data_IF_357304839557
#
_entry.id   IF_357304839557
#
_cell.length_a   1.000
_cell.length_b   1.000
_cell.length_c   1.000
_cell.angle_alpha   90.00
_cell.angle_beta   90.00
_cell.angle_gamma   90.00
#
_symmetry.space_group_name_H-M   'P 1'
#
loop_
_entity.id
_entity.type
_entity.pdbx_description
1 polymer ?
#
# COMPACT_ATOMS: atom_id res chain seq x y z
N UNK A 1 19.79 -6.87 -22.52
CA UNK A 1 19.76 -6.99 -21.04
C UNK A 1 19.09 -6.29 -20.66
N UNK A 2 17.89 -7.24 -20.10
CA UNK A 2 16.72 -7.29 -19.43
C UNK A 2 16.56 -8.85 -17.79
N UNK A 3 17.54 -7.70 -17.17
CA UNK A 3 17.03 -8.95 -16.08
C UNK A 3 15.87 -9.16 -15.76
N UNK A 4 15.23 -10.20 -15.78
CA UNK A 4 14.09 -10.74 -15.15
C UNK A 4 14.57 -10.96 -13.59
N UNK A 5 14.14 -9.69 -12.90
CA UNK A 5 14.21 -9.92 -11.25
C UNK A 5 13.75 -10.49 -10.86
N UNK A 6 13.64 -11.74 -10.28
CA UNK A 6 13.12 -13.16 -9.95
C UNK A 6 12.11 -12.58 -8.55
N UNK A 7 10.89 -12.19 -9.35
CA UNK A 7 10.22 -11.53 -7.99
C UNK A 7 10.09 -12.44 -7.06
N UNK A 8 10.25 -12.59 -5.95
CA UNK A 8 10.17 -13.36 -4.63
C UNK A 8 8.16 -12.91 -4.76
N UNK A 9 7.59 -14.28 -4.39
CA UNK A 9 5.81 -13.92 -4.46
C UNK A 9 5.86 -13.28 -3.55
N UNK A 10 6.70 -12.75 -2.09
CA UNK A 10 6.03 -11.75 -1.52
C UNK A 10 6.52 -10.92 -1.42
N UNK A 11 5.72 -10.09 -1.85
CA UNK A 11 5.61 -8.72 -2.49
C UNK A 11 4.44 -7.85 -2.79
N UNK A 12 3.91 -6.76 -2.61
CA UNK A 12 3.59 -5.43 -2.98
C UNK A 12 3.96 -5.27 -4.35
N UNK A 13 2.75 -5.57 -5.32
CA UNK A 13 2.80 -5.28 -6.94
C UNK A 13 2.31 -3.86 -7.11
N UNK A 14 0.96 -3.33 -6.17
CA UNK A 14 0.46 -2.09 -6.14
C UNK A 14 -0.02 -1.80 -4.62
N UNK A 15 0.48 -0.19 -5.03
CA UNK A 15 -0.36 0.36 -3.49
C UNK A 15 -1.42 1.69 -4.33
N UNK A 16 -2.31 1.69 -3.65
CA UNK A 16 -3.59 2.48 -4.02
C UNK A 16 -4.24 3.36 -2.81
N UNK A 17 -4.75 4.37 -2.94
CA UNK A 17 -5.01 5.24 -2.25
C UNK A 17 -6.34 5.75 -2.64
N UNK A 18 -7.41 5.59 -1.21
CA UNK A 18 -8.64 5.94 -1.35
C UNK A 18 -8.68 6.87 -1.84
N UNK A 19 -9.04 7.92 -2.63
CA UNK A 19 -9.36 9.27 -2.92
C UNK A 19 -10.23 9.90 -2.60
N UNK A 20 -11.81 8.84 -2.46
CA UNK A 20 -12.46 9.75 -1.72
C UNK A 20 -12.55 9.89 -0.40
N UNK A 21 -11.27 9.22 0.63
CA UNK A 21 -11.33 8.97 2.32
C UNK A 21 -9.74 10.51 2.04
N UNK A 22 -8.63 9.97 1.40
CA UNK A 22 -7.87 10.70 1.65
C UNK A 22 -7.46 12.38 0.75
N UNK A 23 -8.62 12.48 -0.23
CA UNK A 23 -8.25 13.27 -1.17
C UNK A 23 -7.13 13.22 -2.01
N UNK A 24 -7.78 13.99 -2.71
CA UNK A 24 -6.89 14.41 -3.88
C UNK A 24 -5.94 16.00 -3.79
N UNK A 25 -4.94 16.12 -3.88
CA UNK A 25 -3.89 17.07 -3.78
C UNK A 25 -3.14 17.43 -5.23
N UNK A 26 -2.99 18.88 -5.04
CA UNK A 26 -2.43 19.33 -6.30
C UNK A 26 -1.12 18.81 -7.16
N UNK A 27 -0.95 18.95 -8.25
CA UNK A 27 0.00 18.35 -9.28
C UNK A 27 1.17 17.84 -8.41
N UNK A 28 1.91 18.87 -7.85
CA UNK A 28 3.11 18.28 -6.95
C UNK A 28 2.65 16.89 -6.14
N UNK A 29 1.84 17.68 -5.33
CA UNK A 29 1.29 16.58 -3.83
C UNK A 29 1.39 14.74 -5.04
N UNK A 30 0.23 14.95 -5.81
CA UNK A 30 0.18 13.73 -6.64
C UNK A 30 1.73 13.35 -7.53
N UNK A 31 2.69 13.80 -7.65
CA UNK A 31 3.86 13.37 -8.00
C UNK A 31 5.11 12.85 -7.11
N UNK A 32 4.89 13.59 -5.96
CA UNK A 32 5.38 13.49 -4.59
C UNK A 32 4.64 12.16 -4.56
N UNK A 33 3.22 11.72 -4.24
CA UNK A 33 2.71 10.22 -3.78
C UNK A 33 3.07 9.23 -5.14
N UNK A 34 3.22 9.51 -6.29
CA UNK A 34 3.82 8.70 -7.22
C UNK A 34 5.39 8.04 -7.15
N UNK A 35 5.99 8.77 -6.71
CA UNK A 35 7.08 8.70 -6.35
C UNK A 35 7.39 7.81 -4.86
N UNK A 36 6.65 8.38 -3.91
CA UNK A 36 6.46 7.68 -3.09
C UNK A 36 5.99 5.99 -2.61
N UNK A 37 4.97 6.03 -3.82
CA UNK A 37 4.31 4.94 -3.98
C UNK A 37 5.33 3.80 -5.06
N UNK A 38 6.54 4.12 -5.73
CA UNK A 38 7.03 3.97 -6.40
C UNK A 38 8.05 3.37 -5.72
N UNK A 39 8.48 4.06 -4.92
CA UNK A 39 10.10 3.57 -3.70
C UNK A 39 9.18 2.30 -2.83
N UNK A 40 8.14 2.58 -3.05
CA UNK A 40 7.63 1.60 -1.50
C UNK A 40 7.54 0.05 -2.43
N UNK A 41 7.18 0.04 -3.61
CA UNK A 41 6.79 -0.75 -4.63
C UNK A 41 7.95 -1.69 -5.46
N UNK A 42 9.26 -0.58 -4.83
CA UNK A 42 10.74 -1.12 -5.64
C UNK A 42 11.35 -2.09 -4.32
N UNK A 43 11.39 -1.82 -3.24
CA UNK A 43 12.00 -2.16 -2.37
C UNK A 43 11.09 -2.37 -1.19
N UNK A 44 10.04 -3.52 -1.63
CA UNK A 44 9.23 -4.11 -0.32
C UNK A 44 9.40 -5.72 -0.31
N UNK A 45 9.00 -5.89 0.93
CA UNK A 45 9.08 -7.80 1.10
C UNK A 45 7.79 -7.53 1.80
N UNK A 46 6.45 -8.19 1.62
CA UNK A 46 5.66 -8.92 2.22
C UNK A 46 5.32 -9.89 1.84
N UNK A 47 4.96 -10.80 3.13
CA UNK A 47 5.13 -11.95 3.20
C UNK A 47 3.80 -12.02 4.83
N UNK A 48 2.47 -12.38 4.32
CA UNK A 48 1.81 -12.56 5.33
C UNK A 48 1.89 -13.47 5.94
N UNK A 49 1.53 -14.02 7.34
CA UNK A 49 1.90 -15.25 8.26
C UNK A 49 1.10 -16.42 7.77
N UNK A 50 -0.16 -16.43 7.91
CA UNK A 50 -1.50 -16.86 7.16
C UNK A 50 -1.47 -17.04 5.80
N UNK A 51 -0.04 -17.13 4.87
CA UNK A 51 -0.54 -17.17 3.06
C UNK A 51 1.03 -17.72 2.89
N UNK A 52 1.57 -19.18 3.34
CA UNK A 52 3.25 -19.22 3.21
C UNK A 52 3.52 -19.54 1.84
N UNK A 53 2.30 -18.54 0.52
CA UNK A 53 3.17 -18.54 -0.73
C UNK A 53 2.61 -17.93 -1.85
N UNK A 54 0.92 -17.25 -1.37
CA UNK A 54 1.12 -16.57 -2.80
C UNK A 54 0.62 -14.93 -2.69
N UNK A 55 1.61 -14.45 -2.86
CA UNK A 55 1.91 -13.19 -4.14
C UNK A 55 2.01 -13.07 -5.28
N UNK A 56 2.15 -11.74 -5.77
CA UNK A 56 2.36 -10.66 -5.46
C UNK A 56 0.29 -9.85 -4.50
N UNK A 57 0.80 -9.40 -3.75
CA UNK A 57 -0.69 -8.79 -3.58
C UNK A 57 -0.57 -7.34 -3.56
N UNK A 58 -2.02 -6.71 -3.60
CA UNK A 58 -2.43 -5.38 -3.52
C UNK A 58 -2.70 -4.96 -2.24
N UNK A 59 -1.70 -3.39 -2.05
CA UNK A 59 -2.59 -2.73 -0.97
C UNK A 59 -3.06 -1.05 -1.21
N UNK A 60 -4.52 -0.84 -0.83
CA UNK A 60 -5.17 -0.53 -1.09
C UNK A 60 -5.43 0.46 0.43
N UNK A 61 -5.14 1.76 0.47
CA UNK A 61 -4.63 2.32 1.87
C UNK A 61 -5.76 3.46 1.50
N UNK A 62 -7.01 3.92 2.71
CA UNK A 62 -7.89 4.36 3.21
C UNK A 62 -8.29 4.96 4.40
N UNK A 63 -8.99 6.01 4.40
CA UNK A 63 -9.30 6.41 5.97
C UNK A 63 -10.97 5.93 6.37
N UNK A 64 -11.19 5.94 7.24
CA UNK A 64 -12.55 4.90 7.82
C UNK A 64 -12.58 5.48 9.38
N UNK A 65 -13.46 6.31 9.95
CA UNK A 65 -14.13 6.15 11.13
C UNK A 65 -12.72 7.04 12.00
N UNK A 66 -11.81 7.77 11.32
CA UNK A 66 -10.65 8.44 12.42
C UNK A 66 -9.40 7.09 11.99
N UNK A 67 -9.52 6.35 11.41
CA UNK A 67 -8.67 4.94 11.29
C UNK A 67 -8.25 5.02 9.93
N UNK A 68 -6.84 4.59 9.90
CA UNK A 68 -6.03 4.03 8.55
C UNK A 68 -6.61 2.55 8.26
N UNK A 69 -7.35 2.47 7.12
CA UNK A 69 -7.59 1.50 6.73
C UNK A 69 -6.48 0.61 5.58
N UNK A 70 -5.73 -0.46 5.77
CA UNK A 70 -5.00 -1.63 4.98
C UNK A 70 -5.72 -2.44 4.41
N UNK A 71 -6.07 -2.45 3.29
CA UNK A 71 -6.67 -3.44 2.80
C UNK A 71 -5.18 -4.00 2.12
N UNK A 72 -5.08 -5.54 2.32
CA UNK A 72 -4.21 -6.00 1.17
C UNK A 72 -5.29 -7.63 0.88
N UNK A 73 -4.94 -7.52 -0.75
CA UNK A 73 -5.78 -8.27 -1.32
C UNK A 73 -4.41 -9.00 -2.67
N UNK A 74 -4.88 -10.00 -3.25
CA UNK A 74 -4.34 -10.55 -4.07
C UNK A 74 -4.25 -10.16 -5.65
N UNK A 75 -3.10 -9.88 -6.18
CA UNK A 75 -3.45 -9.82 -7.56
C UNK A 75 -5.15 -10.19 -8.60
N UNK A 76 -5.45 -11.02 -8.13
CA UNK A 76 -6.46 -11.41 -8.85
C UNK A 76 -7.59 -11.01 -8.05
N UNK A 77 -7.48 -9.68 -6.89
CA UNK A 77 -8.78 -9.00 -6.39
C UNK A 77 -9.14 -9.73 -4.93
N UNK A 78 -8.27 -10.85 -4.46
CA UNK A 78 -8.95 -11.83 -3.60
C UNK A 78 -8.72 -11.36 -2.22
N UNK A 79 -9.85 -10.75 -1.05
CA UNK A 79 -9.00 -10.38 -0.09
C UNK A 79 -8.35 -11.58 0.79
N UNK A 80 -7.15 -11.01 1.29
CA UNK A 80 -6.31 -11.71 1.81
C UNK A 80 -6.42 -10.89 3.48
N UNK A 81 -6.00 -10.01 4.10
CA UNK A 81 -6.39 -9.68 5.16
C UNK A 81 -6.79 -7.69 5.59
N UNK A 82 -7.35 -7.56 5.99
CA UNK A 82 -7.85 -6.09 6.22
C UNK A 82 -7.30 -5.36 8.22
N UNK A 83 -6.42 -4.33 7.74
CA UNK A 83 -5.86 -3.72 9.14
C UNK A 83 -6.41 -2.53 9.57
N UNK A 84 -7.37 -2.25 10.50
CA UNK A 84 -7.90 -1.28 10.72
C UNK A 84 -7.02 -0.65 12.05
N UNK A 85 -6.25 0.47 11.39
CA UNK A 85 -4.91 1.48 12.93
C UNK A 85 -5.32 2.19 13.13
N UNK A 86 -5.90 3.01 14.25
CA UNK A 86 -5.64 4.23 14.80
C UNK A 86 -5.02 4.83 14.33
N UNK A 87 -5.51 6.38 13.61
CA UNK A 87 -4.23 7.95 13.23
C UNK A 87 -4.08 8.38 14.44
N UNK A 88 -4.32 7.95 15.92
CA UNK A 88 -3.76 8.67 17.03
C UNK A 88 -2.32 8.68 16.91
N UNK A 89 -1.57 7.16 16.58
CA UNK A 89 0.00 7.62 16.45
C UNK A 89 0.70 7.67 15.55
N UNK A 90 -0.41 6.90 14.48
CA UNK A 90 0.23 7.93 12.91
C UNK A 90 -0.13 9.93 12.36
N UNK A 91 -0.50 10.31 13.87
CA UNK A 91 -0.75 11.78 13.38
C UNK A 91 0.05 12.92 13.20
N UNK A 92 0.99 12.43 13.73
CA UNK A 92 2.81 13.57 13.58
C UNK A 92 3.51 12.90 11.99
N UNK A 93 3.13 11.90 11.78
CA UNK A 93 3.77 11.94 10.69
C UNK A 93 2.37 12.15 9.38
N UNK A 94 1.37 12.22 9.39
CA UNK A 94 0.49 12.10 8.58
C UNK A 94 -0.01 13.92 8.13
N UNK A 95 1.05 14.50 9.79
CA UNK A 95 0.65 15.69 9.48
C UNK A 95 1.72 16.60 9.17
N UNK A 96 2.65 16.19 8.97
CA UNK A 96 4.34 16.56 8.31
C UNK A 96 4.17 16.51 6.63
N UNK A 97 3.68 15.93 6.51
CA UNK A 97 3.21 15.50 4.82
C UNK A 97 1.68 15.99 4.40
#
# INVERSE_FOLDING_TARGET
MTGTKSASPSRLCAVTLDDASIGRGGADVEHERATAIYDLLEDNSFAPHNDPGAGPYTLHIGLADNRLVLDIRREAGDPVVQHHLSLTPFRKVVKDY
#
